data_IF_668735705162
#
_entry.id   IF_668735705162
#
_cell.length_a   1.000
_cell.length_b   1.000
_cell.length_c   1.000
_cell.angle_alpha   90.00
_cell.angle_beta   90.00
_cell.angle_gamma   90.00
#
_symmetry.space_group_name_H-M   'P 1'
#
loop_
_entity.id
_entity.type
_entity.pdbx_description
1 polymer ?
#
# COMPACT_ATOMS: atom_id res chain seq x y z
N UNK A 1 -15.94 1.17 -26.76
CA UNK A 1 -15.64 2.37 -25.70
C UNK A 1 -17.05 2.35 -24.01
N UNK A 2 -18.13 1.79 -24.47
CA UNK A 2 -19.33 1.74 -23.20
C UNK A 2 -18.72 0.38 -22.26
N UNK A 3 -18.11 -1.16 -22.58
CA UNK A 3 -18.12 -2.16 -22.17
C UNK A 3 -16.78 -1.55 -21.30
N UNK A 4 -15.79 -0.86 -21.61
CA UNK A 4 -14.45 -0.85 -21.09
C UNK A 4 -15.01 0.54 -19.73
N UNK A 5 -15.74 1.23 -20.08
CA UNK A 5 -16.25 2.88 -19.04
C UNK A 5 -16.84 1.78 -17.88
N UNK A 6 -17.65 1.05 -18.00
CA UNK A 6 -18.30 -0.14 -16.89
C UNK A 6 -17.41 -1.06 -16.71
N UNK A 7 -16.60 -1.49 -17.14
CA UNK A 7 -15.98 -2.04 -16.72
C UNK A 7 -14.99 -1.48 -15.96
N UNK A 8 -14.21 -0.38 -16.22
CA UNK A 8 -13.77 0.53 -15.34
C UNK A 8 -14.14 1.10 -13.68
N UNK A 9 -15.16 1.49 -13.89
CA UNK A 9 -16.16 1.83 -13.15
C UNK A 9 -16.52 0.45 -12.06
N UNK A 10 -16.85 -0.52 -12.58
CA UNK A 10 -16.21 -1.72 -11.81
C UNK A 10 -15.18 -2.78 -11.21
N UNK A 11 -14.47 -1.93 -11.59
CA UNK A 11 -13.32 -2.90 -11.12
C UNK A 11 -12.60 -1.69 -10.31
N UNK A 12 -12.73 -0.44 -10.28
CA UNK A 12 -12.77 0.86 -9.46
C UNK A 12 -13.30 0.64 -7.95
N UNK A 13 -14.71 0.29 -8.21
CA UNK A 13 -15.59 -0.13 -6.97
C UNK A 13 -15.01 -1.12 -6.41
N UNK A 14 -14.53 -1.95 -7.30
CA UNK A 14 -14.35 -3.36 -6.37
C UNK A 14 -12.84 -3.53 -5.99
N UNK A 15 -11.56 -2.75 -6.37
CA UNK A 15 -10.76 -2.12 -5.81
C UNK A 15 -10.20 -1.53 -4.86
N UNK A 16 -11.77 -0.41 -4.69
CA UNK A 16 -11.45 0.18 -3.45
C UNK A 16 -12.02 -0.62 -2.52
N UNK A 17 -13.34 -1.15 -2.29
CA UNK A 17 -13.77 -2.22 -1.77
C UNK A 17 -12.64 -3.79 -1.19
N UNK A 18 -11.88 -4.13 -2.22
CA UNK A 18 -10.76 -4.74 -1.58
C UNK A 18 -9.38 -4.35 -1.30
N UNK A 19 -9.44 -2.75 -0.85
CA UNK A 19 -8.01 -2.22 -0.10
C UNK A 19 -9.00 -1.91 1.28
N UNK A 20 -10.23 -2.14 1.03
CA UNK A 20 -11.13 -1.88 2.37
C UNK A 20 -11.35 -3.33 3.24
N UNK A 21 -11.24 -4.15 2.67
CA UNK A 21 -11.02 -5.25 3.65
C UNK A 21 -9.82 -6.40 3.82
N UNK A 22 -8.44 -5.49 3.76
CA UNK A 22 -7.96 -5.89 4.15
C UNK A 22 -7.43 -5.93 5.67
N UNK A 23 -8.42 -5.45 6.49
CA UNK A 23 -8.52 -5.04 7.63
C UNK A 23 -9.02 -6.25 8.43
N UNK A 24 -9.06 -6.69 9.63
CA UNK A 24 -9.70 -5.41 10.55
C UNK A 24 -8.47 -4.45 10.92
N UNK A 25 -6.94 -5.08 10.72
CA UNK A 25 -5.63 -4.36 11.81
C UNK A 25 -5.07 -3.53 10.38
N UNK A 26 -4.44 -2.35 10.72
CA UNK A 26 -3.33 -1.83 9.85
C UNK A 26 -1.91 -2.68 8.95
N UNK A 27 -1.56 -3.63 9.86
CA UNK A 27 -0.42 -4.36 9.29
C UNK A 27 -0.84 -4.90 7.91
N UNK A 28 -1.98 -5.57 7.47
CA UNK A 28 -1.59 -5.70 5.89
C UNK A 28 -1.55 -5.23 4.82
N UNK A 29 -2.43 -3.78 5.45
CA UNK A 29 -1.79 -2.92 4.65
C UNK A 29 -0.56 -1.85 4.54
N UNK A 30 -0.02 -2.05 5.69
CA UNK A 30 1.41 -1.73 5.85
C UNK A 30 2.46 -2.51 4.78
N UNK A 31 2.05 -4.13 5.23
CA UNK A 31 2.87 -4.62 3.99
C UNK A 31 2.47 -4.82 2.48
N UNK A 32 1.22 -4.37 2.22
CA UNK A 32 0.84 -3.85 0.88
C UNK A 32 1.69 -2.54 0.39
N UNK A 33 1.76 -1.99 1.31
CA UNK A 33 2.64 -0.09 0.64
C UNK A 33 3.74 -0.77 0.10
N UNK A 34 4.41 -2.01 1.07
CA UNK A 34 5.89 -2.41 1.48
C UNK A 34 6.14 -2.91 0.24
N UNK A 35 5.27 -3.74 -0.58
CA UNK A 35 5.44 -4.31 -1.77
C UNK A 35 4.80 -3.43 -2.65
N UNK A 36 4.11 -2.35 -2.59
CA UNK A 36 4.12 -1.47 -3.64
C UNK A 36 5.25 -0.16 -3.93
N UNK A 37 5.97 0.10 -2.97
CA UNK A 37 7.34 0.52 -2.83
C UNK A 37 8.25 -0.38 -3.16
N UNK A 38 8.57 -1.71 -3.02
CA UNK A 38 9.26 -2.41 -4.21
C UNK A 38 9.14 -2.47 -5.19
N UNK A 39 8.25 -2.47 -6.16
CA UNK A 39 7.34 -2.25 -7.39
C UNK A 39 7.81 -1.32 -7.81
N UNK A 40 8.25 -0.11 -7.08
CA UNK A 40 8.29 0.86 -7.65
C UNK A 40 9.73 1.88 -7.60
N UNK A 41 10.45 0.40 -7.11
CA UNK A 41 12.55 0.03 -7.41
C UNK A 41 12.70 0.37 -6.21
N UNK A 42 11.97 0.09 -4.67
CA UNK A 42 12.89 0.65 -3.54
C UNK A 42 13.03 -0.83 -3.00
N UNK A 43 14.46 -0.90 -1.62
CA UNK A 43 14.62 -2.00 -0.86
C UNK A 43 13.09 -1.44 0.13
N UNK A 44 12.81 -2.37 0.80
CA UNK A 44 11.90 -2.02 2.22
C UNK A 44 12.07 -3.05 3.20
N UNK A 45 12.00 -2.28 4.54
CA UNK A 45 11.36 -2.67 5.65
C UNK A 45 10.02 -2.51 6.31
N UNK A 46 9.95 -3.43 6.86
CA UNK A 46 8.41 -2.84 6.95
C UNK A 46 8.40 -3.07 8.90
N UNK A 47 7.35 -2.07 9.60
CA UNK A 47 7.54 -1.90 11.05
C UNK A 47 8.93 -2.34 11.89
N UNK A 48 9.43 -1.07 11.81
CA UNK A 48 10.80 -1.01 12.40
C UNK A 48 11.20 -0.03 13.49
N UNK A 49 11.72 -0.21 14.56
CA UNK A 49 11.80 1.02 15.38
C UNK A 49 12.99 1.56 15.17
N UNK A 50 12.67 2.49 14.69
CA UNK A 50 13.75 3.76 14.03
C UNK A 50 14.37 4.37 15.67
N UNK A 51 15.73 4.49 15.67
CA UNK A 51 16.25 5.73 17.01
C UNK A 51 15.78 7.05 16.09
N UNK A 52 15.26 8.10 16.82
CA UNK A 52 15.26 9.81 16.40
C UNK A 52 16.13 9.92 17.41
N UNK A 53 16.37 11.35 17.11
CA UNK A 53 17.31 11.99 17.68
C UNK A 53 16.97 12.38 19.18
N UNK A 54 15.41 12.46 19.32
CA UNK A 54 15.04 12.63 20.72
C UNK A 54 14.64 11.51 21.36
N UNK A 55 13.51 10.44 20.91
CA UNK A 55 12.79 9.56 21.10
C UNK A 55 13.52 8.32 19.72
N UNK A 56 12.59 7.01 19.95
CA UNK A 56 12.55 6.02 18.97
C UNK A 56 11.10 5.51 18.92
N UNK A 57 11.29 5.48 17.30
CA UNK A 57 10.31 5.46 16.79
C UNK A 57 10.03 4.09 16.02
N UNK A 58 8.45 3.59 16.09
CA UNK A 58 8.00 2.47 15.12
C UNK A 58 7.54 3.17 14.13
N UNK A 59 8.41 2.68 13.01
CA UNK A 59 7.72 3.30 11.35
C UNK A 59 7.16 1.86 10.69
N UNK A 60 5.99 2.44 9.93
CA UNK A 60 5.13 1.42 9.17
C UNK A 60 6.36 0.69 8.23
N UNK A 61 6.72 1.58 7.24
CA UNK A 61 7.62 1.32 6.00
C UNK A 61 8.71 2.32 5.96
N UNK A 62 9.99 1.61 6.21
CA UNK A 62 11.07 2.93 5.52
C UNK A 62 11.24 2.20 4.54
N UNK A 63 11.28 2.37 3.26
CA UNK A 63 11.66 2.74 1.62
C UNK A 63 12.92 2.97 1.28
N UNK A 64 14.06 2.95 0.57
CA UNK A 64 15.14 3.46 0.17
C UNK A 64 15.65 3.08 -1.22
N UNK A 65 16.24 3.91 -1.79
CA UNK A 65 17.39 3.22 -3.08
C UNK A 65 18.52 4.23 -2.66
N UNK A 66 18.87 4.29 -4.46
CA UNK A 66 20.22 5.08 -4.62
C UNK A 66 20.11 6.38 -4.03
N UNK A 67 19.13 7.20 -4.49
CA UNK A 67 19.05 8.77 -4.39
C UNK A 67 17.65 8.93 -3.26
N UNK A 68 17.19 8.19 -2.27
CA UNK A 68 16.11 8.71 -1.78
C UNK A 68 16.11 7.50 -0.21
N UNK A 69 15.30 8.41 0.67
CA UNK A 69 15.00 7.75 1.75
C UNK A 69 13.85 8.05 2.84
N UNK A 70 12.63 7.18 2.38
CA UNK A 70 11.18 7.63 2.74
C UNK A 70 11.05 7.31 4.22
N UNK A 71 10.67 7.59 5.12
CA UNK A 71 9.64 7.05 6.41
C UNK A 71 8.27 7.19 5.69
N UNK A 72 7.62 6.13 5.91
CA UNK A 72 6.49 5.69 5.44
C UNK A 72 5.35 5.96 6.41
N UNK A 73 4.36 5.91 6.41
CA UNK A 73 3.28 6.15 7.68
C UNK A 73 1.51 5.40 7.08
N UNK A 74 1.52 4.35 7.61
CA UNK A 74 -0.10 4.06 7.45
C UNK A 74 -0.72 4.12 8.02
N UNK A 75 -1.97 4.95 7.69
CA UNK A 75 -3.29 5.07 8.29
C UNK A 75 -4.50 4.89 8.04
N UNK A 76 -4.37 2.90 8.11
CA UNK A 76 -5.40 2.27 7.67
C UNK A 76 -7.17 2.67 8.03
N UNK A 77 -8.02 2.50 7.93
CA UNK A 77 -9.52 2.83 8.55
C UNK A 77 -10.66 1.69 7.52
N UNK A 78 -11.10 1.15 8.36
CA UNK A 78 -11.95 -0.06 8.13
C UNK A 78 -13.47 0.59 7.40
N UNK A 79 -14.00 2.16 8.05
CA UNK A 79 -14.66 2.45 7.59
C UNK A 79 -14.84 3.38 6.14
N UNK A 80 -15.80 3.46 5.52
CA UNK A 80 -15.45 3.84 4.65
C UNK A 80 -15.92 5.78 4.40
N UNK A 81 -15.47 6.74 4.00
CA UNK A 81 -15.68 7.89 3.95
C UNK A 81 -15.10 8.67 5.26
N UNK A 82 -14.40 7.99 6.59
CA UNK A 82 -13.51 8.12 7.60
C UNK A 82 -12.38 9.50 6.77
N UNK A 83 -12.30 10.12 7.49
CA UNK A 83 -11.39 11.34 7.02
C UNK A 83 -10.37 11.46 7.93
N UNK A 84 -9.03 11.20 7.30
CA UNK A 84 -7.37 11.63 8.19
C UNK A 84 -7.28 12.89 8.34
N UNK A 85 -7.94 13.54 9.73
CA UNK A 85 -7.61 14.91 10.01
C UNK A 85 -6.06 15.74 9.95
N UNK A 86 -5.89 16.81 10.17
CA UNK A 86 -4.55 17.55 10.33
C UNK A 86 -3.68 16.94 11.40
N UNK A 87 -4.20 16.04 12.67
CA UNK A 87 -3.63 15.91 13.25
C UNK A 87 -2.24 14.95 13.27
N UNK A 88 -2.70 13.99 12.17
CA UNK A 88 -2.14 12.86 11.59
C UNK A 88 -1.26 13.35 10.99
N UNK A 89 -0.63 14.46 9.99
CA UNK A 89 0.33 14.80 9.26
C UNK A 89 1.43 15.61 10.24
N UNK A 90 0.32 16.65 11.33
CA UNK A 90 0.97 17.14 12.31
C UNK A 90 2.37 16.53 13.22
N UNK A 91 1.56 15.36 13.52
CA UNK A 91 2.19 14.32 14.69
C UNK A 91 2.92 13.75 13.46
N UNK A 92 2.84 12.94 12.19
CA UNK A 92 4.02 12.39 11.29
C UNK A 92 5.40 13.24 10.72
N UNK A 93 4.36 14.50 10.99
CA UNK A 93 5.87 15.48 10.71
C UNK A 93 7.06 15.53 11.82
N UNK A 94 6.54 15.79 13.00
CA UNK A 94 7.25 15.92 14.49
C UNK A 94 7.92 14.36 14.22
N UNK A 95 7.56 13.27 13.83
CA UNK A 95 8.50 11.80 14.33
C UNK A 95 9.58 11.90 12.85
N UNK A 96 9.08 12.71 11.85
CA UNK A 96 9.99 12.34 10.58
C UNK A 96 11.24 13.72 10.99
N UNK A 97 11.20 14.40 11.20
CA UNK A 97 12.43 15.51 11.78
C UNK A 97 12.86 15.00 13.02
N UNK A 98 12.38 13.79 13.85
CA UNK A 98 13.35 13.50 15.07
C UNK A 98 14.28 12.45 13.99
N UNK A 99 13.71 11.56 13.31
CA UNK A 99 14.57 10.06 12.56
C UNK A 99 15.30 11.40 11.65
N UNK A 100 14.75 12.05 10.73
CA UNK A 100 15.53 12.62 9.75
C UNK A 100 16.54 13.47 10.38
N UNK A 101 16.68 14.22 11.21
CA UNK A 101 18.28 14.24 12.10
C UNK A 101 19.03 13.21 12.07
N UNK A 102 18.92 12.17 12.82
CA UNK A 102 19.67 10.65 12.78
C UNK A 102 19.82 10.47 11.56
N UNK A 103 19.46 9.96 10.52
CA UNK A 103 19.30 9.85 8.94
C UNK A 103 20.71 10.83 8.42
N UNK A 104 20.38 11.93 8.31
CA UNK A 104 21.32 13.33 8.23
C UNK A 104 22.82 13.41 8.76
N UNK A 105 22.92 13.06 10.20
CA UNK A 105 24.52 12.83 10.94
C UNK A 105 25.55 11.24 9.97
N UNK A 106 24.46 10.22 9.37
CA UNK A 106 25.34 9.48 8.54
C UNK A 106 25.88 9.29 7.53
N UNK A 107 27.05 9.30 6.95
CA UNK A 107 27.53 9.18 6.07
C UNK A 107 27.41 8.74 4.97
N UNK A 108 26.84 7.54 4.84
CA UNK A 108 25.90 6.57 3.95
C UNK A 108 25.01 7.31 3.41
N UNK A 109 24.40 8.49 3.99
CA UNK A 109 23.12 9.01 3.66
C UNK A 109 23.47 10.14 2.90
N UNK A 110 24.88 10.88 2.86
CA UNK A 110 24.95 12.38 2.23
C UNK A 110 24.72 12.57 1.17
N UNK A 111 24.24 11.58 0.38
CA UNK A 111 23.92 11.92 -1.11
C UNK A 111 22.16 11.75 -1.65
N UNK A 112 21.70 11.50 -0.34
CA UNK A 112 20.37 11.10 -0.39
C UNK A 112 19.04 11.93 0.05
N UNK A 113 17.93 11.81 -0.39
CA UNK A 113 16.95 13.39 0.00
C UNK A 113 15.85 11.99 1.18
N UNK A 114 15.52 13.01 1.75
CA UNK A 114 14.95 12.12 3.24
C UNK A 114 13.54 13.05 3.18
N UNK A 115 11.88 11.74 2.72
CA UNK A 115 10.82 12.45 2.81
C UNK A 115 10.16 11.56 4.25
N UNK A 116 9.15 12.66 4.61
CA UNK A 116 8.32 12.02 5.46
C UNK A 116 7.05 11.22 4.49
N UNK A 117 6.32 10.52 4.57
CA UNK A 117 5.09 9.97 3.68
C UNK A 117 3.91 9.83 4.66
N UNK A 118 2.34 9.81 4.27
CA UNK A 118 1.23 9.85 5.04
C UNK A 118 0.40 8.52 4.15
N UNK A 119 0.25 7.73 3.97
CA UNK A 119 -0.36 7.10 3.03
C UNK A 119 -1.45 5.97 3.73
N UNK A 120 -2.55 6.46 3.43
CA UNK A 120 -4.18 5.85 3.65
C UNK A 120 -4.61 5.31 2.66
N UNK A 121 -5.76 4.57 2.83
CA UNK A 121 -6.93 4.09 2.25
C UNK A 121 -8.06 4.72 2.14
N UNK A 122 -8.50 6.22 2.57
CA UNK A 122 -9.27 6.92 2.19
C UNK A 122 -9.27 8.23 2.03
N UNK A 123 -9.03 9.55 2.57
CA UNK A 123 -9.15 10.55 2.06
C UNK A 123 -8.46 11.55 3.08
N UNK A 124 -7.90 13.07 3.48
CA UNK A 124 -7.54 13.65 3.84
C UNK A 124 -8.16 14.83 4.17
N UNK A 125 -8.12 15.31 5.31
CA UNK A 125 -9.64 16.89 4.87
C UNK A 125 -8.31 17.97 4.50
N UNK A 126 -8.90 19.19 3.96
CA UNK A 126 -8.29 19.64 3.15
C UNK A 126 -7.03 20.41 4.51
N UNK A 127 -7.52 20.92 5.42
CA UNK A 127 -6.30 20.94 6.54
C UNK A 127 -5.06 20.43 6.09
N UNK A 128 -5.36 19.17 6.45
CA UNK A 128 -4.08 17.77 6.51
C UNK A 128 -3.20 17.88 4.87
N UNK A 129 -3.89 18.14 3.90
CA UNK A 129 -3.58 17.91 2.53
C UNK A 129 -2.47 19.18 2.69
N UNK A 130 -3.46 20.82 3.18
CA UNK A 130 -2.44 22.04 2.96
C UNK A 130 -1.41 21.75 4.17
N UNK A 131 -1.49 21.84 5.07
CA UNK A 131 -0.42 21.31 5.98
C UNK A 131 0.38 20.45 5.85
N UNK A 132 0.03 19.18 5.21
CA UNK A 132 1.09 18.46 4.89
C UNK A 132 2.07 18.66 3.42
N UNK A 133 1.39 19.05 2.55
CA UNK A 133 2.03 19.73 1.42
C UNK A 133 3.07 20.64 1.86
N UNK A 134 2.29 21.74 2.95
CA UNK A 134 3.40 22.75 3.26
C UNK A 134 4.63 22.47 4.06
N UNK A 135 4.40 20.95 4.67
CA UNK A 135 5.27 20.79 6.03
C UNK A 135 6.42 19.90 5.07
N UNK A 136 6.02 19.67 3.70
CA UNK A 136 7.44 18.73 2.68
C UNK A 136 6.87 17.29 2.80
N UNK A 137 5.79 17.11 2.98
CA UNK A 137 5.07 15.14 3.37
C UNK A 137 4.71 15.05 1.87
N UNK A 138 4.57 13.72 1.67
CA UNK A 138 4.51 13.34 0.54
C UNK A 138 3.10 12.06 0.76
N UNK A 139 1.78 13.36 0.77
CA UNK A 139 0.59 12.58 1.34
C UNK A 139 -0.14 11.49 0.07
N UNK A 140 -0.62 10.31 0.30
CA UNK A 140 -0.55 9.35 -0.51
C UNK A 140 -2.13 9.23 -0.27
N UNK A 141 -3.50 9.38 -0.48
CA UNK A 141 -4.65 8.95 -0.37
C UNK A 141 -5.37 8.40 -1.58
N UNK A 142 -6.45 7.37 -1.13
CA UNK A 142 -7.10 6.74 -1.86
C UNK A 142 -7.08 7.62 -3.68
N UNK A 143 -7.77 8.38 -3.79
CA UNK A 143 -7.42 9.37 -4.84
C UNK A 143 -7.34 10.69 -4.88
N UNK A 144 -6.01 10.91 -3.93
CA UNK A 144 -5.63 12.22 -4.07
C UNK A 144 -3.41 11.91 -3.50
N UNK A 145 -2.82 12.45 -4.17
CA UNK A 145 -2.95 13.62 -4.78
C UNK A 145 -3.53 13.30 -6.35
N UNK A 146 -4.32 14.04 -7.52
CA UNK A 146 -4.71 13.22 -8.60
C UNK A 146 -3.65 12.73 -9.24
N UNK A 147 -2.65 12.87 -9.24
CA UNK A 147 -1.59 12.09 -10.04
C UNK A 147 -0.77 11.48 -8.82
N UNK A 148 -0.58 10.26 -8.81
CA UNK A 148 0.20 8.95 -8.19
C UNK A 148 -0.74 9.54 -6.29
N UNK A 149 -1.81 9.39 -6.82
CA UNK A 149 -2.74 8.79 -5.77
C UNK A 149 -2.64 7.45 -5.51
N UNK A 150 -3.03 6.39 -4.48
CA UNK A 150 -3.02 5.24 -3.62
C UNK A 150 -3.54 4.63 -5.36
N UNK A 151 -4.92 4.35 -5.62
CA UNK A 151 -5.35 3.72 -6.90
C UNK A 151 -4.65 4.09 -7.82
N UNK A 152 -4.33 5.19 -8.04
CA UNK A 152 -3.76 5.32 -9.45
C UNK A 152 -2.28 4.52 -9.68
N UNK A 153 -1.43 4.30 -8.30
CA UNK A 153 -0.34 3.90 -8.27
C UNK A 153 -0.12 1.78 -7.95
N UNK A 154 -1.52 1.76 -7.58
CA UNK A 154 -2.12 0.27 -7.70
C UNK A 154 -2.03 -0.25 -8.99
N UNK A 155 -3.41 0.70 -9.79
CA UNK A 155 -3.44 0.17 -11.44
C UNK A 155 -2.46 0.50 -11.86
N UNK A 156 -1.05 1.46 -12.07
CA UNK A 156 0.33 1.31 -13.17
C UNK A 156 0.76 0.24 -12.59
N UNK A 157 1.02 0.10 -10.78
CA UNK A 157 2.09 -1.16 -10.74
C UNK A 157 1.27 -2.56 -10.82
N UNK A 158 0.01 -2.48 -11.27
CA UNK A 158 -0.85 -3.69 -11.36
C UNK A 158 -0.97 -4.49 -10.15
N UNK A 159 -1.02 -3.87 -8.66
CA UNK A 159 -0.71 -4.47 -7.66
C UNK A 159 -2.25 -5.20 -6.80
N UNK A 160 -2.46 -6.04 -7.10
CA UNK A 160 -3.88 -6.35 -6.33
C UNK A 160 -3.66 -7.27 -5.04
N UNK A 161 -4.30 -6.93 -4.66
CA UNK A 161 -4.52 -7.84 -2.82
C UNK A 161 -5.13 -9.17 -3.38
N UNK A 162 -5.01 -10.25 -2.54
CA UNK A 162 -5.92 -11.24 -2.59
C UNK A 162 -7.51 -10.83 -1.85
N UNK A 163 -7.22 -9.78 -1.28
CA UNK A 163 -9.43 -9.49 -1.51
C UNK A 163 -9.88 -9.08 -2.79
N UNK A 164 -8.92 -8.73 -3.77
CA UNK A 164 -10.17 -8.51 -5.19
C UNK A 164 -10.06 -10.04 -5.59
N UNK A 165 -10.00 -11.11 -4.91
CA UNK A 165 -10.63 -12.65 -5.63
C UNK A 165 -11.57 -12.86 -5.47
N UNK A 166 -12.83 -12.62 -6.57
CA UNK A 166 -14.37 -12.75 -6.17
C UNK A 166 -14.53 -14.13 -5.86
N UNK A 167 -13.59 -15.44 -6.01
CA UNK A 167 -14.04 -16.60 -5.63
C UNK A 167 -13.30 -16.80 -3.95
N UNK A 168 -13.56 -16.38 -3.32
CA UNK A 168 -13.07 -16.43 -2.36
C UNK A 168 -14.01 -15.40 -1.49
N UNK A 169 -14.64 -16.32 0.01
CA UNK A 169 -15.38 -15.81 0.78
C UNK A 169 -14.51 -15.31 1.95
N UNK A 170 -14.66 -13.83 2.74
CA UNK A 170 -14.25 -12.92 3.23
C UNK A 170 -13.31 -14.15 4.45
N UNK A 171 -13.75 -15.50 4.85
CA UNK A 171 -12.73 -15.86 6.06
C UNK A 171 -12.11 -16.23 5.57
N UNK A 172 -12.06 -17.00 3.97
CA UNK A 172 -10.74 -17.30 2.91
C UNK A 172 -9.57 -16.19 2.86
N UNK A 173 -10.60 -15.24 2.44
CA UNK A 173 -9.33 -14.04 2.23
C UNK A 173 -9.05 -13.81 3.84
N UNK A 174 -9.65 -13.56 4.82
CA UNK A 174 -8.64 -13.16 5.91
C UNK A 174 -7.63 -14.24 6.52
N UNK A 175 -7.38 -15.69 6.07
CA UNK A 175 -6.87 -16.76 6.14
C UNK A 175 -5.33 -16.59 5.72
N UNK A 176 -5.59 -16.53 4.49
CA UNK A 176 -4.65 -15.99 3.36
C UNK A 176 -4.03 -14.32 3.99
N UNK A 177 -4.55 -13.54 4.27
CA UNK A 177 -3.86 -12.46 4.88
C UNK A 177 -3.10 -12.61 6.56
N UNK A 178 -3.56 -13.03 7.29
CA UNK A 178 -2.99 -13.79 8.56
C UNK A 178 -2.21 -14.91 8.26
N UNK A 179 -2.34 -15.85 7.38
CA UNK A 179 -0.68 -16.41 6.80
C UNK A 179 0.50 -15.49 6.38
N UNK A 180 0.43 -13.79 5.74
CA UNK A 180 0.90 -13.31 5.28
C UNK A 180 0.67 -12.96 3.87
N UNK A 181 0.16 -13.74 3.59
CA UNK A 181 -0.44 -13.71 1.50
C UNK A 181 -1.48 -12.61 1.43
N UNK A 182 -0.96 -11.47 0.96
CA UNK A 182 -1.61 -10.17 0.96
C UNK A 182 -1.66 -9.68 -0.78
N UNK A 183 -0.76 -10.41 -1.39
CA UNK A 183 -1.12 -10.09 -2.90
C UNK A 183 -1.51 -10.88 -3.52
N UNK A 184 -2.36 -11.02 -4.83
CA UNK A 184 -2.92 -11.85 -5.96
C UNK A 184 -1.32 -12.39 -6.49
N UNK A 185 -0.06 -11.50 -6.57
CA UNK A 185 1.23 -11.70 -7.00
C UNK A 185 1.76 -13.61 -6.26
N UNK A 186 2.10 -13.22 -4.77
CA UNK A 186 2.39 -13.94 -4.19
C UNK A 186 1.45 -15.55 -3.90
N UNK A 187 0.08 -15.60 -4.83
CA UNK A 187 -0.76 -17.04 -5.52
C UNK A 187 -0.10 -17.33 -6.51
N UNK A 188 0.41 -16.42 -7.60
CA UNK A 188 0.71 -16.59 -8.69
C UNK A 188 2.37 -17.09 -8.25
N UNK A 189 3.00 -16.72 -7.82
CA UNK A 189 4.04 -17.72 -7.49
C UNK A 189 4.24 -18.54 -6.91
N UNK A 190 3.74 -18.71 -5.64
CA UNK A 190 3.34 -19.83 -5.10
C UNK A 190 1.55 -20.68 -4.65
N UNK A 191 1.06 -20.98 -5.57
CA UNK A 191 -0.15 -21.56 -5.84
C UNK A 191 -0.69 -22.22 -5.07
N UNK A 192 0.45 -23.16 -4.15
CA UNK A 192 -0.04 -24.12 -2.93
C UNK A 192 -0.14 -23.15 -1.64
N UNK A 193 0.19 -21.89 -1.80
CA UNK A 193 -0.71 -20.95 -1.03
C UNK A 193 -2.52 -21.38 -0.52
N UNK A 194 -2.69 -21.60 -1.55
CA UNK A 194 -4.37 -22.01 -1.62
C UNK A 194 -4.81 -23.39 -0.75
N UNK A 195 -4.03 -24.47 -0.29
CA UNK A 195 -3.67 -25.75 0.28
C UNK A 195 -4.31 -25.07 1.59
N UNK A 196 -4.05 -24.29 1.94
CA UNK A 196 -4.39 -23.81 3.71
C UNK A 196 -6.13 -24.32 3.87
N UNK A 197 -6.58 -23.69 2.24
CA UNK A 197 -8.03 -23.22 2.12
C UNK A 197 -8.96 -24.43 1.98
N UNK A 198 -10.10 -24.44 2.87
CA UNK A 198 -10.78 -25.46 2.44
C UNK A 198 -11.61 -25.48 1.33
N UNK A 199 -11.13 -25.23 0.38
CA UNK A 199 -11.63 -25.51 -0.93
C UNK A 199 -11.16 -27.05 -1.84
N UNK A 200 -12.09 -27.11 -2.49
CA UNK A 200 -12.16 -28.54 -3.57
C UNK A 200 -10.96 -28.28 -4.72
N UNK A 201 -10.70 -29.48 -5.26
CA UNK A 201 -9.58 -29.11 -6.82
C UNK A 201 -9.89 -27.60 -7.20
N UNK A 202 -11.74 -28.29 -8.38
CA UNK A 202 -12.12 -27.23 -9.09
C UNK A 202 -11.99 -25.89 -8.38
N UNK A 203 -12.68 -25.70 -7.46
CA UNK A 203 -12.48 -24.22 -6.93
C UNK A 203 -11.05 -23.63 -6.54
N UNK A 204 -9.74 -24.43 -6.32
CA UNK A 204 -8.75 -23.94 -6.58
C UNK A 204 -8.38 -23.24 -7.95
N UNK A 205 -8.95 -24.50 -9.44
CA UNK A 205 -8.49 -23.94 -10.42
C UNK A 205 -9.14 -22.90 -10.87
N UNK A 206 -10.37 -22.52 -10.33
CA UNK A 206 -10.96 -21.59 -11.07
C UNK A 206 -10.24 -20.18 -10.28
N UNK A 207 -10.28 -20.02 -8.76
CA UNK A 207 -9.09 -19.28 -8.08
C UNK A 207 -7.78 -18.93 -9.14
N UNK A 208 -6.92 -19.90 -9.05
CA UNK A 208 -6.26 -19.64 -9.88
C UNK A 208 -6.26 -19.14 -11.11
N UNK A 209 -7.21 -19.17 -11.89
CA UNK A 209 -7.27 -18.43 -13.26
C UNK A 209 -7.75 -17.66 -12.73
N UNK A 210 -8.57 -16.97 -12.35
CA UNK A 210 -9.08 -15.28 -11.86
C UNK A 210 -8.03 -14.51 -11.13
N UNK A 211 -6.77 -15.93 -10.43
CA UNK A 211 -5.50 -14.97 -9.90
C UNK A 211 -4.53 -14.95 -11.68
N UNK A 212 -4.55 -15.50 -12.21
CA UNK A 212 -3.62 -15.37 -13.35
C UNK A 212 -4.12 -13.92 -14.11
N UNK A 213 -5.47 -14.02 -14.32
CA UNK A 213 -5.96 -12.66 -15.09
C UNK A 213 -5.84 -11.67 -14.13
N UNK A 214 -5.72 -11.60 -12.88
CA UNK A 214 -5.19 -10.00 -12.06
C UNK A 214 -3.74 -9.64 -12.44
N UNK A 215 -2.70 -10.77 -12.28
CA UNK A 215 -1.39 -10.81 -12.46
C UNK A 215 -1.22 -10.43 -13.90
N UNK A 216 -1.83 -10.81 -14.94
CA UNK A 216 -1.96 -10.24 -16.12
C UNK A 216 -1.91 -9.23 -16.79
N UNK A 217 -3.13 -8.45 -16.00
CA UNK A 217 -3.28 -7.01 -15.78
C UNK A 217 -2.21 -6.13 -15.75
N UNK A 218 -2.09 -6.55 -14.56
CA UNK A 218 -0.80 -5.93 -13.84
C UNK A 218 0.67 -5.99 -15.17
N UNK A 219 0.61 -6.52 -15.81
CA UNK A 219 1.97 -6.74 -17.11
C UNK A 219 1.37 -5.71 -17.69
N UNK A 220 0.50 -5.53 -18.25
CA UNK A 220 0.40 -4.98 -19.51
C UNK A 220 -0.13 -3.09 -18.99
N UNK A 221 0.10 -3.04 -17.88
CA UNK A 221 0.07 -1.78 -17.17
C UNK A 221 1.45 -0.60 -17.63
N UNK A 222 2.76 -1.44 -17.55
CA UNK A 222 4.25 -1.07 -18.28
C UNK A 222 3.69 0.16 -19.24
N UNK A 223 3.43 0.75 -19.77
CA UNK A 223 3.28 1.89 -20.66
C UNK A 223 4.60 2.12 -20.71
N UNK A 224 5.20 1.37 -21.66
CA UNK A 224 6.73 1.98 -21.93
C UNK A 224 6.71 3.46 -22.46
N UNK A 225 8.14 4.85 -21.99
CA UNK A 225 8.21 5.99 -21.81
C UNK A 225 7.57 6.51 -23.11
#
# INVERSE_FOLDING_TARGET
MLRRRMNALAARYSLKNAIMELGPTGYPFEKFIGELMKRMGYEVMTGQILPGKCVSHEVDVVAWNGKSKNMIECKFHNTAGKVCSVQVPLYIQSRFLDIKAVWESQPENNSRSFQGWVVTNTRFSDDAADFGKCAGLHLVGWDYPRRGSLKELIQQNGLYPVTAITGLNKKQKQLLIENGTVLCADLCKKPGLLDMLPLSQNSKKKILSEVRTLCSLAATTVIPD
#
